data_IF_496148088109
#
_entry.id   IF_496148088109
#
_cell.length_a   1.000
_cell.length_b   1.000
_cell.length_c   1.000
_cell.angle_alpha   90.00
_cell.angle_beta   90.00
_cell.angle_gamma   90.00
#
_symmetry.space_group_name_H-M   'P 1'
#
loop_
_entity.id
_entity.type
_entity.pdbx_description
1 polymer ?
#
# COMPACT_ATOMS: atom_id res chain seq x y z
N UNK A 1 -24.12 25.43 -47.97
CA UNK A 1 -25.01 24.57 -46.97
C UNK A 1 -24.84 23.85 -45.71
N UNK A 2 -24.66 24.35 -44.81
CA UNK A 2 -24.39 24.45 -43.22
C UNK A 2 -23.48 23.20 -42.59
N UNK A 3 -22.19 22.88 -42.87
CA UNK A 3 -21.06 21.99 -42.04
C UNK A 3 -20.78 23.30 -40.57
N UNK A 4 -20.45 24.73 -41.30
CA UNK A 4 -20.26 25.44 -39.99
C UNK A 4 -20.55 25.26 -38.70
N UNK A 5 -21.74 24.99 -38.72
CA UNK A 5 -23.12 25.23 -37.41
C UNK A 5 -22.96 23.55 -36.24
N UNK A 6 -22.06 22.52 -36.59
CA UNK A 6 -21.98 21.33 -35.83
C UNK A 6 -20.84 21.58 -34.67
N UNK A 7 -20.21 22.09 -34.54
CA UNK A 7 -18.96 22.43 -33.86
C UNK A 7 -19.44 22.77 -32.89
N UNK A 8 -19.87 23.93 -32.59
CA UNK A 8 -20.39 24.67 -31.50
C UNK A 8 -20.93 23.48 -30.24
N UNK A 9 -21.83 22.33 -31.11
CA UNK A 9 -22.85 21.69 -30.11
C UNK A 9 -21.84 20.47 -29.33
N UNK A 10 -20.48 20.28 -29.92
CA UNK A 10 -19.29 19.28 -29.50
C UNK A 10 -18.54 20.11 -28.07
N UNK A 11 -18.67 21.39 -28.19
CA UNK A 11 -17.81 21.80 -27.04
C UNK A 11 -18.30 21.67 -25.68
N UNK A 12 -19.70 21.55 -25.76
CA UNK A 12 -20.12 21.81 -24.29
C UNK A 12 -20.01 20.01 -23.96
N UNK A 13 -19.78 18.95 -24.78
CA UNK A 13 -19.79 17.57 -24.48
C UNK A 13 -18.53 17.40 -23.68
N UNK A 14 -17.22 17.71 -24.74
CA UNK A 14 -15.72 17.83 -24.56
C UNK A 14 -15.95 18.48 -23.01
N UNK A 15 -16.22 19.69 -22.80
CA UNK A 15 -16.30 20.31 -21.25
C UNK A 15 -16.33 19.67 -20.39
N UNK A 16 -17.77 19.36 -20.67
CA UNK A 16 -18.38 18.01 -19.42
C UNK A 16 -17.35 16.83 -19.38
N UNK A 17 -16.47 16.23 -20.67
CA UNK A 17 -15.89 15.08 -20.01
C UNK A 17 -14.86 15.42 -19.53
N UNK A 18 -14.19 16.67 -20.01
CA UNK A 18 -13.15 17.31 -19.14
C UNK A 18 -13.18 18.03 -17.83
N UNK A 19 -14.51 17.81 -17.11
CA UNK A 19 -15.25 18.38 -15.90
C UNK A 19 -15.03 16.76 -15.08
N UNK A 20 -14.71 16.12 -15.96
CA UNK A 20 -15.42 14.51 -15.16
C UNK A 20 -13.74 13.92 -15.49
N UNK A 21 -12.96 14.40 -15.49
CA UNK A 21 -11.30 13.71 -15.38
C UNK A 21 -11.19 14.07 -14.12
N UNK A 22 -12.02 13.42 -13.11
CA UNK A 22 -11.27 13.24 -11.63
C UNK A 22 -9.46 12.98 -11.79
N UNK A 23 -9.20 13.26 -10.76
CA UNK A 23 -7.70 12.74 -10.37
C UNK A 23 -7.92 11.49 -10.01
N UNK A 24 -7.11 10.54 -10.98
CA UNK A 24 -6.89 9.20 -9.81
C UNK A 24 -5.88 9.37 -8.65
N UNK A 25 -5.78 9.47 -7.67
CA UNK A 25 -4.82 9.42 -6.81
C UNK A 25 -4.36 8.43 -6.87
N UNK A 26 -3.30 8.14 -7.25
CA UNK A 26 -1.90 7.15 -6.91
C UNK A 26 -2.30 6.39 -5.46
N UNK A 27 -1.89 5.56 -5.03
CA UNK A 27 -1.83 4.70 -3.54
C UNK A 27 -0.51 5.57 -3.19
N UNK A 28 0.04 5.93 -2.29
CA UNK A 28 1.32 5.82 -1.81
C UNK A 28 1.72 5.09 -0.55
N UNK A 29 3.26 4.27 -1.05
CA UNK A 29 3.24 3.12 -0.13
C UNK A 29 5.11 3.49 0.19
N UNK A 30 5.37 3.21 1.67
CA UNK A 30 6.33 2.79 2.09
C UNK A 30 7.37 2.12 0.99
N UNK A 31 8.76 2.45 0.80
CA UNK A 31 9.56 2.18 0.57
C UNK A 31 9.79 0.20 1.13
N UNK A 32 9.40 -0.75 0.15
CA UNK A 32 10.14 -1.73 0.81
C UNK A 32 11.45 -2.30 1.69
N UNK A 33 11.68 -2.52 2.86
CA UNK A 33 13.12 -2.37 3.16
C UNK A 33 13.98 -3.17 2.25
N UNK A 34 15.59 -2.88 2.91
CA UNK A 34 16.42 -3.38 2.02
C UNK A 34 16.30 -5.12 2.89
N UNK A 35 16.72 -6.33 2.11
CA UNK A 35 17.07 -7.76 2.13
C UNK A 35 16.96 -8.30 3.49
N UNK A 36 17.79 -6.78 5.05
CA UNK A 36 18.26 -7.60 5.70
C UNK A 36 17.19 -7.21 7.22
N UNK A 37 16.48 -6.40 6.53
CA UNK A 37 15.58 -5.54 7.61
C UNK A 37 13.91 -6.46 7.12
N UNK A 38 13.33 -6.65 7.91
CA UNK A 38 11.64 -7.35 7.85
C UNK A 38 10.92 -6.08 8.34
N UNK A 39 10.98 -4.95 8.37
CA UNK A 39 9.87 -3.91 9.01
C UNK A 39 10.15 -2.37 7.98
N UNK A 40 9.40 -1.55 8.66
CA UNK A 40 9.24 -0.20 8.09
C UNK A 40 8.56 0.35 9.66
N UNK A 41 9.32 1.26 10.00
CA UNK A 41 8.53 1.87 11.28
C UNK A 41 8.59 3.99 10.88
N UNK A 42 7.67 3.94 10.48
CA UNK A 42 7.99 5.47 10.47
C UNK A 42 7.24 6.60 11.24
N UNK A 43 6.79 6.04 12.22
CA UNK A 43 5.97 6.34 13.88
C UNK A 43 6.97 6.36 15.18
N UNK A 44 7.80 5.16 14.60
CA UNK A 44 8.79 4.91 16.16
C UNK A 44 8.22 4.15 16.81
N UNK A 45 7.55 3.28 16.85
CA UNK A 45 6.50 2.10 17.49
C UNK A 45 7.16 1.20 17.99
N UNK A 46 8.38 0.81 17.02
CA UNK A 46 8.98 -0.59 17.29
C UNK A 46 10.32 -0.15 18.20
N UNK A 47 10.63 -0.66 19.50
CA UNK A 47 11.70 0.39 19.67
C UNK A 47 13.18 -0.33 19.48
N UNK A 48 13.88 0.99 19.31
CA UNK A 48 15.32 0.19 19.02
C UNK A 48 16.14 -1.16 19.49
N UNK A 49 15.53 -1.56 20.89
CA UNK A 49 15.86 -2.93 21.51
C UNK A 49 15.43 -3.75 21.07
N UNK A 50 14.06 -3.52 20.37
CA UNK A 50 13.48 -5.16 19.96
C UNK A 50 13.59 -4.79 18.52
N UNK A 51 14.56 -4.75 17.68
CA UNK A 51 14.43 -4.37 16.11
C UNK A 51 15.49 -5.49 16.22
N UNK A 52 16.64 -6.00 16.20
CA UNK A 52 17.51 -7.15 16.38
C UNK A 52 16.65 -8.34 16.12
N UNK A 53 15.80 -8.50 17.61
CA UNK A 53 15.37 -9.60 17.99
C UNK A 53 14.01 -9.71 16.84
N UNK A 54 13.24 -8.84 16.19
CA UNK A 54 12.17 -8.95 14.84
C UNK A 54 12.83 -9.45 14.03
N UNK A 55 13.82 -8.67 13.24
CA UNK A 55 14.40 -9.00 12.50
C UNK A 55 15.30 -10.47 11.92
N UNK A 56 15.55 -11.09 13.87
CA UNK A 56 16.14 -12.64 13.90
C UNK A 56 14.78 -13.73 13.77
N UNK A 57 13.39 -13.43 14.15
CA UNK A 57 12.35 -13.98 14.16
C UNK A 57 12.25 -14.54 12.88
N UNK A 58 12.04 -12.80 12.02
CA UNK A 58 11.62 -13.00 10.46
C UNK A 58 12.52 -13.94 9.58
N UNK A 59 13.82 -13.25 10.00
CA UNK A 59 15.05 -13.94 8.87
C UNK A 59 14.96 -15.42 9.50
N UNK A 60 14.90 -15.85 10.56
CA UNK A 60 14.41 -17.39 10.90
C UNK A 60 13.78 -18.22 10.09
N UNK A 61 12.33 -17.35 9.95
CA UNK A 61 10.98 -17.94 9.44
C UNK A 61 10.92 -17.94 7.93
N UNK A 62 12.02 -16.60 7.26
CA UNK A 62 12.27 -17.22 5.65
C UNK A 62 13.01 -18.46 5.45
N UNK A 63 14.32 -18.38 6.46
CA UNK A 63 15.27 -19.02 5.98
C UNK A 63 14.83 -20.79 6.18
N UNK A 64 14.08 -21.18 7.38
CA UNK A 64 13.69 -22.41 7.64
C UNK A 64 12.18 -23.15 6.87
N UNK A 65 11.44 -21.72 6.91
CA UNK A 65 10.26 -22.60 6.43
C UNK A 65 9.96 -21.70 5.01
N UNK A 66 10.46 -20.74 4.40
CA UNK A 66 10.32 -19.76 3.18
C UNK A 66 9.14 -19.30 3.46
N UNK A 67 9.11 -18.18 4.70
CA UNK A 67 7.43 -17.72 4.91
C UNK A 67 8.21 -16.23 5.44
N UNK A 68 7.85 -15.17 4.26
CA UNK A 68 8.26 -13.85 4.15
C UNK A 68 7.22 -13.15 5.04
N UNK A 69 8.14 -12.68 5.74
CA UNK A 69 6.70 -12.08 6.98
C UNK A 69 7.59 -10.27 7.03
N UNK A 70 6.70 -9.32 7.05
CA UNK A 70 6.53 -7.85 6.82
C UNK A 70 6.62 -7.33 8.21
N UNK A 71 6.59 -6.12 8.69
CA UNK A 71 5.87 -5.48 9.56
C UNK A 71 6.28 -3.89 9.47
N UNK A 72 4.81 -3.11 9.08
CA UNK A 72 4.95 -2.22 8.69
C UNK A 72 4.01 -1.15 9.58
N UNK A 73 4.51 0.12 10.24
CA UNK A 73 4.09 0.79 11.00
C UNK A 73 3.85 2.23 9.57
N UNK A 74 2.40 2.95 9.78
CA UNK A 74 2.75 4.21 9.37
C UNK A 74 1.39 5.25 10.36
N UNK A 75 1.89 6.15 9.95
CA UNK A 75 0.85 7.55 10.87
C UNK A 75 -0.24 7.18 10.51
N UNK A 76 -1.01 7.76 9.12
CA UNK A 76 -2.36 7.46 8.54
C UNK A 76 -2.37 7.01 7.64
N UNK A 77 -3.51 6.18 7.09
CA UNK A 77 -3.81 6.03 5.89
C UNK A 77 -4.50 6.92 4.73
N UNK A 78 -4.47 8.46 5.55
CA UNK A 78 -4.23 9.74 4.69
C UNK A 78 -3.25 10.22 4.39
N UNK A 79 -2.30 9.70 5.26
CA UNK A 79 -1.01 9.95 4.73
C UNK A 79 -0.29 9.44 3.73
N UNK A 80 -0.97 8.24 3.21
CA UNK A 80 -0.65 7.48 1.68
C UNK A 80 -1.62 7.51 0.98
N UNK A 81 -1.96 8.91 1.29
CA UNK A 81 -3.37 9.12 -0.33
C UNK A 81 -4.48 7.74 -0.18
N UNK A 82 -4.62 7.41 0.96
CA UNK A 82 -5.63 6.03 1.29
C UNK A 82 -6.55 6.40 2.12
N UNK A 83 -6.92 7.96 2.40
CA UNK A 83 -8.14 8.23 3.31
C UNK A 83 -9.24 7.75 3.06
N UNK A 84 -9.43 7.71 1.86
CA UNK A 84 -11.08 6.86 1.33
C UNK A 84 -11.28 5.30 1.46
N UNK A 85 -9.80 4.63 2.19
CA UNK A 85 -9.98 3.13 1.83
C UNK A 85 -9.81 2.75 2.74
N UNK A 86 -10.57 1.25 3.17
CA UNK A 86 -10.27 0.74 4.52
C UNK A 86 -8.75 0.46 4.66
N UNK A 87 -8.02 -0.11 5.84
CA UNK A 87 -6.95 -0.54 5.99
C UNK A 87 -6.67 -2.31 5.46
N UNK A 88 -7.77 -2.97 5.60
CA UNK A 88 -8.01 -4.16 4.68
C UNK A 88 -7.07 -4.07 3.01
N UNK A 89 -8.10 -2.76 2.22
CA UNK A 89 -7.82 -2.95 0.89
C UNK A 89 -6.15 -2.05 0.78
N UNK A 90 -5.78 -1.31 1.50
CA UNK A 90 -4.62 -1.03 1.72
C UNK A 90 -3.50 -1.71 2.13
N UNK A 91 -3.64 -2.71 2.84
CA UNK A 91 -2.71 -3.63 3.16
C UNK A 91 -2.84 -4.60 2.47
N UNK A 92 -4.21 -5.51 1.32
CA UNK A 92 -3.46 -6.09 0.09
C UNK A 92 -2.88 -4.98 -0.93
N UNK A 93 -3.27 -4.07 -1.24
CA UNK A 93 -2.42 -3.41 -2.20
C UNK A 93 -0.76 -3.16 -2.13
N UNK A 94 -0.78 -3.24 -0.96
CA UNK A 94 1.00 -3.13 -0.25
C UNK A 94 1.38 -3.89 -0.18
N UNK A 95 1.02 -5.43 0.18
CA UNK A 95 1.08 -6.81 0.05
C UNK A 95 1.52 -7.11 -1.43
N UNK A 96 0.71 -6.83 -2.12
CA UNK A 96 0.70 -7.26 -4.01
C UNK A 96 2.03 -6.16 -4.54
N UNK A 97 2.02 -5.17 -4.46
CA UNK A 97 2.84 -4.17 -4.37
C UNK A 97 4.40 -4.66 -4.35
N UNK A 98 4.56 -4.92 -2.74
CA UNK A 98 5.96 -5.16 -2.17
C UNK A 98 5.91 -7.03 -3.21
N UNK A 99 4.92 -7.46 -3.65
CA UNK A 99 5.22 -8.87 -4.19
C UNK A 99 5.58 -9.87 -2.45
N UNK A 100 4.93 -9.88 -1.74
CA UNK A 100 5.40 -10.38 -1.01
C UNK A 100 4.63 -11.70 -0.81
N UNK A 101 5.80 -13.09 -0.44
CA UNK A 101 5.38 -14.46 -0.87
C UNK A 101 6.01 -14.83 -2.26
N UNK A 102 5.50 -16.75 -2.15
CA UNK A 102 6.57 -17.30 -3.73
C UNK A 102 5.06 -17.76 -4.09
N UNK A 103 5.46 -17.28 -5.55
CA UNK A 103 4.16 -17.61 -6.52
C UNK A 103 3.40 -18.93 -6.75
N UNK A 104 4.58 -19.57 -6.12
CA UNK A 104 3.90 -21.31 -5.95
C UNK A 104 3.23 -21.66 -4.54
N UNK A 105 3.70 -20.65 -3.38
CA UNK A 105 3.47 -21.30 -2.26
C UNK A 105 2.24 -20.55 -1.52
N UNK A 106 2.22 -18.89 -1.87
CA UNK A 106 1.06 -18.06 -1.08
C UNK A 106 0.91 -18.17 0.38
N UNK A 107 2.66 -17.95 0.38
CA UNK A 107 2.97 -17.94 2.10
C UNK A 107 3.55 -16.62 2.93
N UNK A 108 3.42 -15.60 2.38
CA UNK A 108 3.87 -14.47 2.86
C UNK A 108 2.87 -13.53 3.96
N UNK A 109 3.05 -12.92 4.72
CA UNK A 109 2.73 -11.94 5.83
C UNK A 109 2.78 -10.69 5.70
N UNK A 110 1.69 -9.82 5.86
CA UNK A 110 1.95 -8.60 6.28
C UNK A 110 1.66 -8.20 7.72
N UNK A 111 1.87 -7.80 8.70
CA UNK A 111 1.24 -6.93 9.54
C UNK A 111 1.98 -5.22 9.70
N UNK A 112 0.43 -4.39 9.35
CA UNK A 112 0.50 -3.18 8.72
C UNK A 112 -0.29 -2.66 10.30
N UNK A 113 0.31 -1.61 10.67
CA UNK A 113 -0.46 -0.83 11.81
C UNK A 113 -0.03 0.35 10.90
N UNK A 114 -1.50 1.35 11.43
CA UNK A 114 -2.32 2.56 11.24
C UNK A 114 -2.39 3.28 12.18
N UNK A 115 -1.48 3.84 12.96
CA UNK A 115 -0.92 4.14 14.47
C UNK A 115 -1.96 5.42 14.52
N UNK A 116 -2.57 6.68 13.45
CA UNK A 116 -2.89 7.71 14.15
C UNK A 116 -4.50 7.26 14.28
N UNK A 117 -5.25 6.13 13.06
CA UNK A 117 -6.52 5.72 12.59
C UNK A 117 -6.47 4.88 13.92
N UNK A 118 -5.58 4.03 14.82
CA UNK A 118 -5.36 2.77 15.54
C UNK A 118 -6.53 1.56 14.83
N UNK A 119 -5.94 1.70 13.77
CA UNK A 119 -6.22 0.36 13.12
C UNK A 119 -5.02 -0.45 12.48
N UNK A 120 -5.11 -1.90 12.68
CA UNK A 120 -4.70 -3.25 12.60
C UNK A 120 -5.21 -3.93 11.43
N UNK A 121 -3.87 -4.56 11.09
CA UNK A 121 -4.51 -5.63 9.96
C UNK A 121 -3.48 -6.29 9.50
N UNK A 122 -3.57 -8.11 9.72
CA UNK A 122 -2.63 -9.17 9.17
C UNK A 122 -3.29 -9.20 7.41
N UNK A 123 -2.58 -9.29 6.67
CA UNK A 123 -2.73 -9.89 5.21
C UNK A 123 -1.77 -10.91 5.05
N UNK A 124 -3.20 -11.66 4.79
CA UNK A 124 -2.03 -13.31 4.34
C UNK A 124 -1.91 -13.17 2.98
N UNK A 125 -1.35 -13.87 2.32
CA UNK A 125 -1.19 -14.35 0.81
C UNK A 125 -0.50 -15.38 0.24
#
# INVERSE_FOLDING_TARGET
MNSFFRWYKILPVLAILLLLAQDATALTFPEKPPDKDFFVDSVGLIKEEDKPTLNEITEKLLAEENIPIYVVTIASLAGQDAASFPIERYATELFNHWGIGFEDRNNGMLLLISSGDRKVRIELG
#
